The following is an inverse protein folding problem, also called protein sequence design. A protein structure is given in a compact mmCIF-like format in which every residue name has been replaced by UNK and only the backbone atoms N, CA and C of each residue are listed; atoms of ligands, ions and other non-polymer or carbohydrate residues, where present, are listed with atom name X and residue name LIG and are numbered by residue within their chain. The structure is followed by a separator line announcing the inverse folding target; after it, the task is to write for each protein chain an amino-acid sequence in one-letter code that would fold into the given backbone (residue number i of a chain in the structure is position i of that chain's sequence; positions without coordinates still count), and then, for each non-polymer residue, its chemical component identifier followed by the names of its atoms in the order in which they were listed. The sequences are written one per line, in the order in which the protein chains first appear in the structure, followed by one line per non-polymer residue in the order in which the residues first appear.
data_IF_852407839334
#
_entry.id   IF_852407839334
#
_cell.length_a   1.000
_cell.length_b   1.000
_cell.length_c   1.000
_cell.angle_alpha   90.00
_cell.angle_beta   90.00
_cell.angle_gamma   90.00
#
_symmetry.space_group_name_H-M   'P 1'
#
loop_
_entity.id
_entity.type
_entity.pdbx_description
1 polymer ?
#
# COMPACT_ATOMS: atom_id res chain seq x y z
N UNK A 1 15.51 27.09 -27.08
CA UNK A 1 15.05 25.36 -27.19
C UNK A 1 16.46 24.20 -27.01
N UNK A 2 16.41 24.34 -25.97
CA UNK A 2 17.48 23.67 -25.57
C UNK A 2 16.53 22.13 -25.22
N UNK A 3 17.00 20.89 -25.54
CA UNK A 3 16.73 19.65 -24.88
C UNK A 3 16.87 19.12 -23.82
N UNK A 4 16.03 18.36 -22.83
CA UNK A 4 16.14 18.15 -21.72
C UNK A 4 16.46 16.77 -22.25
N UNK A 5 17.46 16.26 -21.58
CA UNK A 5 18.07 14.92 -21.91
C UNK A 5 17.44 14.25 -20.52
N UNK A 6 16.38 12.83 -20.54
CA UNK A 6 15.99 12.13 -19.78
C UNK A 6 16.89 11.29 -19.36
N UNK A 7 17.03 11.61 -18.37
CA UNK A 7 18.02 10.68 -16.76
C UNK A 7 17.11 9.79 -16.99
N UNK A 8 17.90 8.37 -17.26
CA UNK A 8 17.78 7.26 -16.81
C UNK A 8 17.79 6.92 -15.14
N UNK A 9 16.40 7.03 -14.94
CA UNK A 9 15.81 6.79 -13.64
C UNK A 9 15.42 5.13 -13.69
N UNK A 10 16.56 4.25 -12.51
CA UNK A 10 16.32 2.96 -12.54
C UNK A 10 14.86 2.80 -12.13
N UNK A 11 14.20 1.77 -13.04
CA UNK A 11 13.22 0.99 -12.52
C UNK A 11 13.11 0.48 -11.29
N UNK A 12 12.76 0.70 -10.32
CA UNK A 12 12.54 -0.42 -9.31
C UNK A 12 11.38 -1.41 -9.15
N UNK A 13 11.18 -1.91 -10.10
CA UNK A 13 10.30 -2.83 -9.87
C UNK A 13 9.69 -2.84 -8.61
N UNK A 14 8.48 -1.91 -8.80
CA UNK A 14 7.58 -1.98 -7.18
C UNK A 14 6.64 -2.90 -7.16
N UNK A 15 6.90 -4.54 -6.18
CA UNK A 15 6.49 -5.58 -5.97
C UNK A 15 5.50 -5.13 -5.72
N UNK A 16 4.06 -5.98 -5.74
CA UNK A 16 2.77 -6.00 -5.12
C UNK A 16 2.94 -6.11 -3.66
N UNK A 17 2.53 -5.16 -2.67
CA UNK A 17 2.19 -5.25 -1.58
C UNK A 17 1.37 -6.95 -1.80
N UNK A 18 1.68 -7.14 -0.31
CA UNK A 18 1.42 -8.75 -0.03
C UNK A 18 1.54 -8.83 1.79
N UNK A 19 0.21 -9.07 2.24
CA UNK A 19 0.28 -9.68 3.80
C UNK A 19 1.44 -10.31 4.25
N UNK A 20 2.30 -9.81 5.04
CA UNK A 20 3.63 -11.14 5.21
C UNK A 20 3.13 -11.88 6.57
N UNK A 21 3.44 -13.24 6.79
CA UNK A 21 2.93 -13.63 7.40
C UNK A 21 3.83 -13.50 8.54
N UNK A 22 3.21 -13.71 10.45
CA UNK A 22 3.78 -13.19 11.46
C UNK A 22 4.78 -14.61 11.55
N UNK A 23 5.87 -13.86 12.64
CA UNK A 23 6.73 -15.01 12.45
C UNK A 23 6.56 -15.70 14.01
N UNK A 24 5.27 -15.84 14.63
CA UNK A 24 4.77 -16.28 15.27
C UNK A 24 3.45 -16.52 15.55
N UNK A 25 2.83 -17.46 16.03
CA UNK A 25 1.77 -18.10 16.41
C UNK A 25 0.76 -16.94 16.84
N UNK A 26 -0.24 -16.82 16.75
CA UNK A 26 -1.65 -15.95 16.77
C UNK A 26 -1.78 -15.66 18.54
N UNK A 27 -1.70 -16.70 19.37
CA UNK A 27 -1.79 -16.33 20.84
C UNK A 27 -0.36 -16.68 21.48
N UNK A 28 0.94 -16.63 20.85
CA UNK A 28 2.40 -16.01 21.40
C UNK A 28 2.64 -15.36 22.18
N UNK A 29 1.51 -13.91 22.42
CA UNK A 29 1.53 -12.77 22.90
C UNK A 29 0.45 -12.70 24.43
N UNK A 30 -0.18 -13.75 24.12
CA UNK A 30 -0.85 -13.99 25.67
C UNK A 30 -0.19 -13.77 27.06
N UNK A 31 -0.29 -13.54 28.12
CA UNK A 31 -2.21 -12.87 28.69
C UNK A 31 -2.03 -11.78 27.85
N UNK A 32 -1.31 -10.84 27.60
CA UNK A 32 -1.12 -9.39 27.07
C UNK A 32 -2.01 -8.56 25.57
N UNK A 33 -1.60 -9.79 24.80
CA UNK A 33 -2.61 -9.41 23.72
C UNK A 33 -3.23 -11.02 23.56
N UNK A 34 -4.74 -10.57 23.17
CA UNK A 34 -5.52 -12.26 22.99
C UNK A 34 -5.10 -12.40 21.49
N UNK A 35 -5.09 -13.53 21.42
CA UNK A 35 -4.93 -14.54 20.08
C UNK A 35 -6.11 -14.12 19.10
N UNK A 36 -7.46 -13.88 19.61
CA UNK A 36 -8.51 -13.86 18.31
C UNK A 36 -8.50 -12.06 17.82
N UNK A 37 -7.95 -11.42 18.99
CA UNK A 37 -7.65 -10.01 18.58
C UNK A 37 -6.08 -9.82 17.41
N UNK A 38 -5.41 -10.98 17.76
CA UNK A 38 -4.03 -11.06 16.91
C UNK A 38 -4.61 -11.34 15.50
N UNK A 39 -5.49 -12.42 15.18
CA UNK A 39 -5.81 -13.10 14.28
C UNK A 39 -6.77 -12.23 13.05
N UNK A 40 -7.40 -11.50 14.05
CA UNK A 40 -8.93 -10.35 13.45
C UNK A 40 -7.63 -9.36 12.48
N UNK A 41 -6.84 -8.57 13.33
CA UNK A 41 -5.89 -7.79 13.19
C UNK A 41 -4.89 -8.02 12.18
N UNK A 42 -4.93 -9.02 11.80
CA UNK A 42 -3.71 -9.30 10.68
C UNK A 42 -4.52 -10.02 9.72
N UNK A 43 -5.56 -10.55 10.04
CA UNK A 43 -6.00 -11.59 8.56
C UNK A 43 -7.46 -10.88 8.01
N UNK A 44 -7.48 -9.52 8.43
CA UNK A 44 -8.71 -8.95 8.40
C UNK A 44 -8.12 -7.38 7.97
N UNK A 45 -8.11 -7.03 9.31
CA UNK A 45 -7.44 -5.37 9.15
C UNK A 45 -6.10 -5.42 8.03
N UNK A 46 -4.94 -5.84 8.30
CA UNK A 46 -4.21 -5.39 7.67
C UNK A 46 -4.08 -6.25 6.10
N UNK A 47 -4.75 -7.11 5.99
CA UNK A 47 -5.19 -7.79 4.89
C UNK A 47 -6.16 -7.00 3.56
N UNK A 48 -6.97 -6.26 4.38
CA UNK A 48 -7.60 -4.97 3.80
C UNK A 48 -6.75 -3.87 3.25
N UNK A 49 -5.85 -3.32 3.94
CA UNK A 49 -4.91 -2.09 3.36
C UNK A 49 -3.94 -2.98 2.53
N UNK A 50 -3.55 -3.94 2.82
CA UNK A 50 -2.40 -4.61 1.55
C UNK A 50 -3.07 -4.80 -0.06
N UNK A 51 -4.56 -5.14 0.30
CA UNK A 51 -5.33 -5.29 -0.94
C UNK A 51 -5.52 -4.41 -1.32
N UNK A 52 -6.12 -3.27 -0.64
CA UNK A 52 -6.72 -1.77 -0.91
C UNK A 52 -5.47 -1.13 -1.94
N UNK A 53 -4.28 -1.08 -1.03
CA UNK A 53 -3.14 -0.24 -1.59
C UNK A 53 -3.12 -0.15 -3.14
N UNK A 54 -2.62 -1.49 -3.83
CA UNK A 54 -2.44 -1.71 -5.37
C UNK A 54 -3.67 -1.21 -6.04
N UNK A 55 -4.54 -1.32 -5.86
CA UNK A 55 -5.99 -0.67 -6.37
C UNK A 55 -6.06 0.82 -6.55
N UNK A 56 -5.45 1.14 -5.69
CA UNK A 56 -5.21 3.09 -5.00
C UNK A 56 -4.10 3.40 -6.08
N UNK A 57 -2.85 2.56 -6.12
CA UNK A 57 -1.84 2.62 -6.50
C UNK A 57 -2.00 2.55 -8.05
N UNK A 58 -2.66 2.06 -9.30
CA UNK A 58 -3.19 1.75 -10.46
C UNK A 58 -4.35 3.32 -10.38
N UNK A 59 -5.09 3.11 -10.09
CA UNK A 59 -5.69 4.54 -10.39
C UNK A 59 -4.90 6.07 -10.31
N UNK A 60 -4.22 5.76 -9.27
CA UNK A 60 -3.34 6.96 -9.35
C UNK A 60 -2.19 7.15 -10.51
N UNK A 61 -1.56 5.86 -10.86
CA UNK A 61 -1.13 5.60 -11.93
C UNK A 61 -1.60 6.29 -13.28
N UNK A 62 -2.69 5.98 -13.37
CA UNK A 62 -3.94 6.51 -14.59
C UNK A 62 -3.96 7.92 -14.36
N UNK A 63 -4.30 8.15 -12.95
CA UNK A 63 -4.02 9.78 -12.93
C UNK A 63 -2.92 10.53 -13.68
N UNK A 64 -1.82 9.85 -13.22
CA UNK A 64 -0.70 10.88 -13.85
C UNK A 64 -0.51 10.55 -15.21
N UNK A 65 -0.68 8.96 -16.02
CA UNK A 65 -0.81 9.50 -17.45
C UNK A 65 -1.34 10.34 -17.94
N UNK A 66 -2.93 10.78 -17.66
CA UNK A 66 -3.93 11.72 -18.08
C UNK A 66 -3.07 12.75 -17.79
N UNK A 67 -2.38 13.28 -16.64
CA UNK A 67 -2.28 14.41 -16.33
C UNK A 67 -3.30 15.07 -15.70
N UNK A 68 -3.88 14.37 -14.77
CA UNK A 68 -5.35 14.45 -13.92
C UNK A 68 -4.70 14.81 -12.38
N UNK A 69 -4.69 16.11 -12.38
CA UNK A 69 -3.91 16.41 -10.90
C UNK A 69 -4.88 16.64 -10.11
N UNK A 70 -6.23 16.90 -10.48
CA UNK A 70 -7.66 16.38 -9.72
C UNK A 70 -7.64 15.52 -9.11
N UNK A 71 -7.88 14.39 -9.96
CA UNK A 71 -7.78 13.08 -9.49
C UNK A 71 -6.37 12.82 -8.67
N UNK A 72 -5.40 12.89 -9.04
CA UNK A 72 -4.07 13.08 -7.93
C UNK A 72 -4.23 13.27 -6.57
N UNK A 73 -4.92 14.08 -6.45
CA UNK A 73 -4.77 14.70 -5.33
C UNK A 73 -6.25 14.34 -4.35
N UNK A 74 -7.26 14.01 -4.95
CA UNK A 74 -8.43 13.08 -4.53
C UNK A 74 -8.24 11.74 -4.11
N UNK A 75 -7.22 11.41 -4.35
CA UNK A 75 -6.81 9.56 -3.91
C UNK A 75 -5.69 9.97 -3.32
N UNK A 76 -5.10 10.92 -2.67
CA UNK A 76 -4.13 10.93 -1.64
C UNK A 76 -4.62 10.35 -0.67
N UNK A 77 -5.85 10.61 0.35
CA UNK A 77 -6.36 10.33 1.65
C UNK A 77 -6.22 8.64 1.25
N UNK A 78 -6.57 8.08 0.55
CA UNK A 78 -6.48 6.53 0.21
C UNK A 78 -5.02 6.06 -0.11
N UNK A 79 -4.18 6.69 -0.75
CA UNK A 79 -2.67 6.18 -0.76
C UNK A 79 -2.22 6.16 0.78
N UNK A 80 -2.54 7.51 1.36
CA UNK A 80 -2.08 7.36 2.77
C UNK A 80 -2.58 6.10 3.91
N UNK A 81 -3.94 6.20 3.38
CA UNK A 81 -4.68 5.49 4.39
C UNK A 81 -4.16 3.63 4.27
N UNK A 82 -4.31 3.11 3.25
CA UNK A 82 -3.68 1.92 2.53
C UNK A 82 -2.67 1.72 2.54
N UNK A 83 -1.62 3.03 2.52
CA UNK A 83 0.01 2.39 2.60
C UNK A 83 0.47 2.79 4.04
N UNK A 84 -0.63 3.39 4.90
CA UNK A 84 0.01 4.11 6.31
C UNK A 84 -0.64 2.93 7.20
N UNK A 85 -1.66 1.97 6.73
CA UNK A 85 -2.21 0.60 7.98
C UNK A 85 -1.85 -0.61 7.36
#
# INVERSE_FOLDING_TARGET
RCHLEPHLGAVSSRQKHTLPDLPYDYGALEPHICAEIMQLHHSKHHATYVNNLPVTEEKYQEALAKGDVSTQVSLQPALKFNGGG
#
